data_IF_832150509737
#
_entry.id   IF_832150509737
#
_cell.length_a   1.000
_cell.length_b   1.000
_cell.length_c   1.000
_cell.angle_alpha   90.00
_cell.angle_beta   90.00
_cell.angle_gamma   90.00
#
_symmetry.space_group_name_H-M   'P 1'
#
loop_
_entity.id
_entity.type
_entity.pdbx_description
1 polymer ?
#
# COMPACT_ATOMS: atom_id res chain seq x y z
N UNK A 1 -10.98 10.86 12.63
CA UNK A 1 -9.41 10.83 12.32
C UNK A 1 -9.32 12.16 11.41
N UNK A 2 -9.73 12.52 9.96
CA UNK A 2 -9.83 13.19 9.27
C UNK A 2 -10.30 14.87 9.98
N UNK A 3 -11.08 14.88 10.94
CA UNK A 3 -11.35 16.70 11.35
C UNK A 3 -10.44 16.31 12.58
N UNK A 4 -9.31 16.05 12.62
CA UNK A 4 -8.39 16.73 13.59
C UNK A 4 -7.07 16.65 12.88
N UNK A 5 -7.03 15.97 11.65
CA UNK A 5 -5.38 16.01 10.93
C UNK A 5 -5.12 17.54 10.93
N UNK A 6 -4.35 17.40 10.79
CA UNK A 6 -3.46 18.97 10.20
C UNK A 6 -3.57 19.32 8.99
N UNK A 7 -3.22 17.95 8.29
CA UNK A 7 -3.11 17.80 6.84
C UNK A 7 -3.51 16.31 6.30
N UNK A 8 -3.66 15.84 5.08
CA UNK A 8 -3.53 14.59 4.65
C UNK A 8 -4.21 14.43 3.38
N UNK A 9 -3.43 13.51 2.52
CA UNK A 9 -3.50 13.80 1.26
C UNK A 9 -3.64 12.13 0.51
N UNK A 10 -4.64 11.91 -0.47
CA UNK A 10 -4.71 10.49 -0.71
C UNK A 10 -4.31 10.40 -2.29
N UNK A 11 -3.38 9.63 -3.05
CA UNK A 11 -3.18 9.48 -4.51
C UNK A 11 -3.75 8.46 -4.88
N UNK A 12 -4.53 7.75 -5.99
CA UNK A 12 -4.95 6.82 -6.40
C UNK A 12 -3.72 6.90 -7.87
N UNK A 13 -3.00 5.38 -7.97
CA UNK A 13 -2.25 5.18 -9.34
C UNK A 13 -3.41 3.91 -10.43
N UNK A 14 -3.58 4.59 -11.35
CA UNK A 14 -4.95 3.96 -12.23
C UNK A 14 -3.69 2.05 -12.19
N UNK A 15 -4.45 0.78 -12.66
CA UNK A 15 -4.14 0.07 -13.07
C UNK A 15 -3.22 0.11 -14.62
N UNK A 16 -3.29 0.62 -15.59
CA UNK A 16 -2.57 0.88 -16.20
C UNK A 16 -1.38 1.32 -16.07
N UNK A 17 -0.89 2.62 -15.17
CA UNK A 17 0.07 2.93 -14.62
C UNK A 17 0.97 1.91 -14.04
N UNK A 18 0.28 0.97 -13.37
CA UNK A 18 1.09 0.21 -12.41
C UNK A 18 1.47 -1.10 -13.21
N UNK A 19 0.66 -1.51 -14.47
CA UNK A 19 0.84 -2.51 -15.64
C UNK A 19 2.00 -1.37 -15.88
N UNK A 20 2.33 -0.53 -16.34
CA UNK A 20 3.11 0.24 -17.67
C UNK A 20 4.24 0.18 -16.63
N UNK A 21 4.59 0.65 -15.01
CA UNK A 21 5.44 0.84 -14.48
C UNK A 21 6.06 0.18 -13.62
N UNK A 22 5.65 -0.98 -13.21
CA UNK A 22 5.53 -2.04 -11.97
C UNK A 22 5.29 -1.36 -10.60
N UNK A 23 4.61 -2.18 -9.84
CA UNK A 23 3.89 -1.96 -8.32
C UNK A 23 4.43 -1.23 -7.66
N UNK A 24 6.47 -1.32 -7.32
CA UNK A 24 7.01 -0.86 -6.24
C UNK A 24 7.29 0.62 -6.72
N UNK A 25 7.52 0.93 -8.35
CA UNK A 25 8.01 2.21 -8.72
C UNK A 25 6.71 2.92 -8.22
N UNK A 26 5.36 2.38 -8.42
CA UNK A 26 3.93 3.42 -8.51
C UNK A 26 3.54 3.59 -7.40
N UNK A 27 4.06 2.19 -5.91
CA UNK A 27 4.09 2.84 -4.46
C UNK A 27 5.05 3.54 -3.98
N UNK A 28 6.18 3.91 -4.50
CA UNK A 28 7.01 5.21 -4.23
C UNK A 28 6.67 6.35 -4.84
N UNK A 29 6.06 6.49 -5.78
CA UNK A 29 5.83 7.58 -6.83
C UNK A 29 4.59 7.98 -5.89
N UNK A 30 3.52 7.35 -5.96
CA UNK A 30 2.50 7.59 -5.10
C UNK A 30 2.63 8.28 -3.58
N UNK A 31 3.38 8.01 -3.05
CA UNK A 31 3.75 8.02 -1.30
C UNK A 31 4.61 9.81 -1.56
N UNK A 32 5.58 10.23 -2.95
CA UNK A 32 6.19 10.96 -2.92
C UNK A 32 5.08 11.87 -3.26
N UNK A 33 4.25 11.79 -4.24
CA UNK A 33 2.86 12.79 -4.39
C UNK A 33 2.11 13.32 -3.30
N UNK A 34 1.51 11.86 -2.88
CA UNK A 34 0.81 12.55 -1.72
C UNK A 34 1.51 13.39 -0.81
N UNK A 35 2.72 13.22 0.00
CA UNK A 35 3.67 14.01 0.65
C UNK A 35 3.84 15.48 -0.57
N UNK A 36 4.09 15.38 -1.72
CA UNK A 36 4.25 16.76 -2.23
C UNK A 36 2.61 17.79 -2.19
N UNK A 37 1.61 17.00 -2.34
CA UNK A 37 0.15 17.47 -2.17
C UNK A 37 -0.22 18.10 -0.53
N UNK A 38 0.53 17.74 0.13
CA UNK A 38 -0.06 18.13 1.69
C UNK A 38 -0.17 19.34 1.73
N UNK A 39 -0.90 20.03 2.04
CA UNK A 39 -1.05 21.81 2.46
C UNK A 39 -0.17 22.27 3.73
N UNK A 40 0.50 21.70 4.65
CA UNK A 40 1.67 21.55 5.48
C UNK A 40 2.79 20.98 5.42
N UNK A 41 3.81 21.29 5.11
CA UNK A 41 4.95 20.22 4.74
C UNK A 41 5.25 20.03 6.24
N UNK A 42 5.70 18.49 6.22
CA UNK A 42 6.22 17.86 7.33
C UNK A 42 7.88 18.35 7.57
N UNK A 43 8.15 17.93 8.86
CA UNK A 43 9.36 17.80 8.96
C UNK A 43 10.23 16.65 8.95
N UNK A 44 9.15 15.87 9.36
CA UNK A 44 9.96 13.75 9.33
C UNK A 44 8.76 13.08 9.07
N UNK A 45 8.84 12.22 7.92
CA UNK A 45 8.66 11.04 7.61
C UNK A 45 8.19 9.44 7.94
N UNK A 46 7.05 8.85 8.50
CA UNK A 46 7.46 7.47 8.92
C UNK A 46 6.52 6.88 7.61
N UNK A 47 7.15 5.93 6.70
CA UNK A 47 6.49 4.87 6.05
C UNK A 47 6.66 3.64 6.95
N UNK A 48 5.30 3.06 6.68
CA UNK A 48 5.28 1.70 6.88
C UNK A 48 6.04 0.72 5.96
N UNK A 49 6.92 -0.50 6.23
CA UNK A 49 7.81 -1.42 6.02
C UNK A 49 8.54 -1.52 5.05
N UNK A 50 8.62 0.02 4.26
CA UNK A 50 10.06 0.36 3.28
C UNK A 50 10.22 1.34 3.53
N UNK A 51 11.42 2.27 2.79
CA UNK A 51 12.22 3.13 2.51
C UNK A 51 11.63 3.96 1.53
N UNK A 52 11.77 5.25 1.55
CA UNK A 52 10.89 6.03 0.35
C UNK A 52 11.97 6.95 0.01
N UNK A 53 13.27 6.75 -0.95
CA UNK A 53 14.06 7.90 -0.87
C UNK A 53 13.40 8.89 -1.92
N UNK A 54 13.86 9.93 -2.03
CA UNK A 54 12.95 11.20 -2.84
C UNK A 54 11.99 11.68 -1.97
N UNK A 55 12.31 12.08 -0.67
CA UNK A 55 11.17 12.37 0.02
C UNK A 55 11.12 14.23 0.04
N UNK A 56 12.35 14.49 -0.02
CA UNK A 56 12.69 15.80 0.27
C UNK A 56 12.88 16.27 1.74
N UNK A 57 12.91 15.30 2.89
CA UNK A 57 12.74 15.75 4.05
C UNK A 57 13.32 14.28 4.56
N UNK A 58 13.78 14.11 6.02
CA UNK A 58 14.32 12.97 6.47
C UNK A 58 12.96 12.17 7.07
N UNK A 59 13.03 10.85 7.04
CA UNK A 59 12.07 9.90 7.21
C UNK A 59 12.50 8.24 7.82
N UNK A 60 12.05 7.53 8.43
CA UNK A 60 12.45 6.31 8.96
C UNK A 60 10.95 5.66 7.85
N UNK A 61 11.54 4.29 7.58
CA UNK A 61 11.08 2.90 7.43
C UNK A 61 10.79 2.18 9.13
N UNK A 62 9.03 2.24 9.12
CA UNK A 62 9.43 1.46 10.49
C UNK A 62 8.71 0.44 9.96
N UNK A 63 8.82 -1.03 10.65
CA UNK A 63 8.29 -2.48 10.55
C UNK A 63 7.33 -2.19 11.35
N UNK A 64 6.04 -2.47 10.40
CA UNK A 64 4.72 -2.94 11.24
C UNK A 64 4.30 -1.62 11.72
N UNK A 65 4.78 -0.28 11.11
CA UNK A 65 4.47 1.27 11.28
C UNK A 65 3.01 1.68 12.08
N UNK A 66 1.97 1.04 11.10
CA UNK A 66 0.66 0.79 11.28
C UNK A 66 0.25 0.85 12.86
N UNK A 67 0.73 -0.62 13.75
CA UNK A 67 0.95 -1.16 15.22
C UNK A 67 1.68 -0.47 15.69
N UNK A 68 2.29 1.07 15.30
CA UNK A 68 3.41 1.52 16.48
C UNK A 68 3.63 2.82 16.39
N UNK A 69 2.71 3.60 15.08
CA UNK A 69 2.85 4.60 14.89
C UNK A 69 1.53 5.38 14.39
N UNK A 70 1.01 6.33 15.22
CA UNK A 70 -0.24 6.75 15.05
C UNK A 70 -0.54 7.75 13.82
N UNK A 71 0.54 8.01 13.71
CA UNK A 71 0.28 8.85 12.06
C UNK A 71 0.08 7.63 10.94
N UNK A 72 0.67 7.11 11.27
CA UNK A 72 1.00 5.74 10.03
C UNK A 72 -0.31 5.04 9.85
N UNK A 73 -0.84 4.07 10.66
CA UNK A 73 -1.70 3.85 11.46
C UNK A 73 -3.38 4.59 10.76
N UNK A 74 -3.26 6.02 10.86
CA UNK A 74 -4.07 6.94 10.33
C UNK A 74 -3.79 7.02 8.72
N UNK A 75 -2.60 6.84 8.33
CA UNK A 75 -2.20 6.86 7.10
C UNK A 75 -3.30 5.63 6.09
N UNK A 76 -3.02 4.38 6.88
CA UNK A 76 -3.31 3.16 6.44
C UNK A 76 -5.03 3.13 6.51
N UNK A 77 -5.90 3.60 7.17
CA UNK A 77 -7.06 3.88 7.53
C UNK A 77 -7.65 4.59 6.20
N UNK A 78 -6.89 5.52 5.94
CA UNK A 78 -7.38 6.73 4.74
C UNK A 78 -7.28 5.77 3.62
N UNK A 79 -5.78 4.89 3.38
CA UNK A 79 -5.66 4.19 2.07
C UNK A 79 -6.75 3.31 2.10
N UNK A 80 -7.27 1.98 3.06
CA UNK A 80 -7.83 1.35 3.14
C UNK A 80 -9.21 1.28 2.63
N UNK A 81 -10.08 2.46 3.39
CA UNK A 81 -11.26 2.80 3.20
C UNK A 81 -11.61 3.60 2.03
N UNK A 82 -10.87 4.30 1.30
CA UNK A 82 -10.80 5.10 0.11
C UNK A 82 -10.81 3.81 -0.93
N UNK A 83 -9.59 2.69 -1.00
CA UNK A 83 -9.69 1.88 -1.91
C UNK A 83 -10.73 1.19 -1.79
N UNK A 84 -11.23 0.73 -0.86
CA UNK A 84 -12.84 -0.14 -0.53
C UNK A 84 -14.13 0.50 -1.23
N UNK A 85 -14.20 1.93 -0.57
CA UNK A 85 -14.96 2.69 -1.61
C UNK A 85 -14.64 2.91 -3.35
N UNK A 86 -13.78 2.91 -3.79
CA UNK A 86 -13.36 2.69 -5.10
C UNK A 86 -13.97 0.77 -5.65
N UNK A 87 -13.70 0.28 -5.02
CA UNK A 87 -14.04 -0.87 -5.22
C UNK A 87 -15.44 -1.41 -5.63
N UNK A 88 -16.37 -0.80 -4.19
CA UNK A 88 -17.94 -0.89 -4.66
C UNK A 88 -18.13 0.12 -5.63
N UNK A 89 -17.51 0.94 -5.75
CA UNK A 89 -18.04 1.78 -7.29
C UNK A 89 -17.80 1.14 -8.31
N UNK A 90 -16.40 0.16 -8.52
CA UNK A 90 -16.17 -0.46 -9.34
C UNK A 90 -17.27 -1.73 -9.83
N UNK A 91 -17.43 -2.39 -8.81
CA UNK A 91 -18.44 -3.61 -8.34
C UNK A 91 -19.82 -2.80 -9.33
N UNK A 92 -20.31 -1.58 -9.13
CA UNK A 92 -21.67 -1.25 -10.06
C UNK A 92 -21.36 -0.80 -11.16
N UNK A 93 -19.88 -0.99 -11.84
CA UNK A 93 -19.73 -1.07 -13.27
C UNK A 93 -19.64 -2.61 -13.77
N UNK A 94 -18.99 -3.14 -12.89
CA UNK A 94 -18.63 -4.33 -13.48
C UNK A 94 -19.50 -5.69 -12.37
N UNK A 95 -20.35 -5.91 -12.14
CA UNK A 95 -20.78 -6.82 -11.28
C UNK A 95 -20.93 -8.05 -10.96
N UNK A 96 -20.13 -8.73 -12.22
CA UNK A 96 -19.70 -10.12 -12.78
C UNK A 96 -18.42 -10.32 -12.11
N UNK A 97 -17.93 -9.28 -11.15
CA UNK A 97 -16.62 -9.69 -10.25
C UNK A 97 -16.69 -9.80 -9.43
N UNK A 98 -18.12 -9.07 -8.32
CA UNK A 98 -17.54 -9.12 -7.00
C UNK A 98 -16.58 -8.20 -6.31
N UNK A 99 -16.34 -7.06 -6.92
CA UNK A 99 -15.22 -6.44 -6.74
C UNK A 99 -15.71 -5.56 -4.45
N UNK A 100 -17.16 -5.22 -4.73
CA UNK A 100 -17.47 -5.03 -3.18
C UNK A 100 -17.19 -6.06 -2.08
N UNK A 101 -17.04 -7.41 -2.33
CA UNK A 101 -16.49 -8.49 -1.36
C UNK A 101 -14.90 -8.31 -1.63
N UNK A 102 -14.53 -8.89 -2.32
CA UNK A 102 -13.35 -9.21 -2.24
C UNK A 102 -12.18 -8.16 -2.47
N UNK A 103 -12.80 -6.75 -2.95
CA UNK A 103 -11.82 -5.82 -3.15
C UNK A 103 -10.76 -5.66 -3.91
N UNK A 104 -10.40 -6.58 -5.12
CA UNK A 104 -9.89 -7.27 -6.56
C UNK A 104 -8.86 -7.87 -5.51
N UNK A 105 -8.97 -8.53 -4.47
CA UNK A 105 -7.56 -9.57 -4.04
C UNK A 105 -8.21 -10.58 -4.67
N UNK A 106 -7.02 -11.41 -4.70
CA UNK A 106 -6.92 -13.10 -5.25
C UNK A 106 -7.44 -13.93 -4.72
N UNK A 107 -8.97 -14.10 -4.71
CA UNK A 107 -9.98 -15.08 -3.92
C UNK A 107 -10.10 -16.29 -5.11
N UNK A 108 -11.13 -17.17 -4.70
CA UNK A 108 -11.39 -18.58 -5.10
C UNK A 108 -12.69 -17.71 -6.00
N UNK A 109 -13.60 -16.85 -5.54
CA UNK A 109 -14.74 -15.96 -6.16
C UNK A 109 -14.08 -15.19 -7.60
N UNK A 110 -13.43 -14.28 -6.91
CA UNK A 110 -12.41 -13.71 -7.88
C UNK A 110 -11.98 -14.18 -8.97
N UNK A 111 -11.65 -15.91 -8.93
CA UNK A 111 -10.57 -16.48 -9.79
C UNK A 111 -11.77 -16.82 -10.84
N UNK A 112 -12.91 -17.48 -9.95
CA UNK A 112 -13.84 -17.85 -10.97
C UNK A 112 -14.24 -16.78 -12.18
N UNK A 113 -14.80 -15.91 -11.21
CA UNK A 113 -15.34 -14.66 -12.30
C UNK A 113 -14.10 -14.30 -13.62
N UNK A 114 -12.95 -14.36 -13.07
CA UNK A 114 -12.09 -13.96 -13.80
C UNK A 114 -12.26 -15.00 -15.01
N UNK A 115 -12.09 -16.22 -14.63
CA UNK A 115 -12.29 -17.35 -15.95
C UNK A 115 -13.90 -17.55 -16.37
N UNK A 116 -14.56 -16.73 -15.97
CA UNK A 116 -15.92 -17.03 -16.71
C UNK A 116 -15.94 -16.17 -17.55
N UNK A 117 -15.49 -14.99 -17.07
CA UNK A 117 -15.74 -13.34 -18.12
C UNK A 117 -14.62 -12.81 -18.49
N UNK A 118 -13.11 -13.37 -18.55
CA UNK A 118 -12.14 -12.64 -18.90
C UNK A 118 -11.78 -11.12 -17.72
N UNK A 119 -10.46 -10.87 -18.03
CA UNK A 119 -10.53 -9.41 -17.20
C UNK A 119 -10.94 -7.93 -17.50
N UNK A 120 -11.50 -7.29 -17.29
CA UNK A 120 -11.95 -5.98 -17.54
C UNK A 120 -10.64 -5.14 -17.48
N UNK A 121 -10.91 -3.57 -17.60
CA UNK A 121 -10.07 -2.64 -17.88
C UNK A 121 -9.30 -2.69 -16.01
N UNK A 122 -10.08 -2.58 -15.47
CA UNK A 122 -9.19 -2.51 -14.10
C UNK A 122 -8.67 -3.31 -13.60
N UNK A 123 -8.27 -4.34 -14.10
CA UNK A 123 -7.38 -6.11 -13.95
C UNK A 123 -5.71 -5.15 -14.48
N UNK A 124 -5.06 -5.47 -13.46
CA UNK A 124 -3.17 -5.14 -13.57
C UNK A 124 -3.08 -6.54 -14.60
N UNK A 125 -2.81 -6.42 -15.90
CA UNK A 125 -2.28 -7.37 -16.82
C UNK A 125 -1.11 -7.88 -16.50
N UNK A 126 -0.46 -7.01 -15.84
CA UNK A 126 0.70 -7.39 -15.09
C UNK A 126 1.03 -8.45 -14.13
N UNK A 127 -0.09 -8.97 -13.58
CA UNK A 127 -0.22 -9.85 -12.48
C UNK A 127 0.14 -10.84 -13.07
N UNK A 128 0.09 -12.01 -12.50
CA UNK A 128 0.23 -13.71 -12.72
C UNK A 128 -1.37 -14.25 -13.34
N UNK A 129 -2.03 -13.75 -12.23
CA UNK A 129 -3.67 -14.35 -11.96
C UNK A 129 -4.09 -13.76 -13.32
N UNK A 130 -3.73 -12.44 -13.90
CA UNK A 130 -4.57 -11.48 -14.81
C UNK A 130 -4.18 -12.13 -16.59
N UNK A 131 -3.11 -12.23 -16.25
CA UNK A 131 -1.85 -12.68 -17.52
C UNK A 131 -2.37 -14.32 -17.87
N UNK A 132 -2.17 -15.20 -16.89
CA UNK A 132 -2.64 -16.61 -17.26
C UNK A 132 -3.73 -16.37 -17.90
N UNK A 133 -5.34 -16.29 -17.28
CA UNK A 133 -6.51 -16.23 -18.19
C UNK A 133 -6.70 -15.00 -19.33
N UNK A 134 -5.44 -14.09 -19.78
CA UNK A 134 -5.67 -12.83 -20.38
C UNK A 134 -4.88 -13.28 -22.39
N UNK A 135 -3.82 -14.06 -22.02
CA UNK A 135 -2.82 -14.68 -22.48
C UNK A 135 -1.25 -13.73 -22.91
N UNK A 136 -1.20 -12.57 -21.97
CA UNK A 136 -0.58 -11.70 -21.77
C UNK A 136 0.73 -11.54 -21.31
N UNK A 137 2.14 -11.79 -21.16
CA UNK A 137 3.00 -11.51 -20.55
C UNK A 137 2.84 -11.21 -18.98
N UNK A 138 3.19 -11.90 -17.99
CA UNK A 138 3.36 -11.47 -16.89
C UNK A 138 4.49 -10.34 -16.42
N UNK A 139 5.41 -10.53 -17.11
CA UNK A 139 6.76 -9.26 -16.73
C UNK A 139 6.14 -8.08 -16.76
N UNK A 140 6.86 -7.05 -15.76
CA UNK A 140 6.35 -5.74 -15.38
C UNK A 140 7.83 -5.67 -15.85
N UNK A 141 7.48 -4.20 -16.92
CA UNK A 141 8.82 -3.43 -17.69
C UNK A 141 9.89 -3.28 -16.36
N UNK A 142 10.87 -3.68 -16.96
CA UNK A 142 12.33 -3.22 -15.71
C UNK A 142 12.17 -1.93 -15.63
N UNK A 143 12.06 -1.40 -14.61
CA UNK A 143 12.69 0.08 -14.33
C UNK A 143 13.95 0.09 -13.89
N UNK A 144 14.55 0.75 -15.21
CA UNK A 144 16.35 1.02 -14.64
C UNK A 144 15.90 1.86 -13.28
N UNK A 145 17.09 1.12 -11.95
CA UNK A 145 16.81 2.07 -11.32
C UNK A 145 18.27 3.23 -11.21
N UNK A 146 17.78 4.22 -10.57
CA UNK A 146 18.14 5.82 -10.75
C UNK A 146 19.31 5.33 -10.03
N UNK A 147 20.60 5.55 -10.39
CA UNK A 147 21.98 5.61 -9.67
C UNK A 147 21.84 6.18 -8.27
N UNK A 148 22.12 5.29 -7.35
CA UNK A 148 22.40 5.80 -6.13
C UNK A 148 22.79 7.18 -5.97
N UNK A 149 22.99 8.32 -5.37
CA UNK A 149 23.60 9.20 -5.06
C UNK A 149 23.47 9.33 -4.44
N UNK A 150 24.85 8.82 -3.31
CA UNK A 150 25.24 8.45 -2.42
C UNK A 150 25.33 10.04 -1.09
N UNK A 151 25.58 9.61 0.35
CA UNK A 151 25.81 10.01 1.18
C UNK A 151 24.68 10.47 2.20
N UNK A 152 24.63 10.21 3.57
CA UNK A 152 24.38 10.93 4.89
C UNK A 152 25.50 10.33 5.88
N UNK A 153 26.20 10.98 6.56
CA UNK A 153 26.81 10.92 7.46
C UNK A 153 25.75 10.85 9.01
N UNK A 154 26.36 10.01 9.80
CA UNK A 154 25.83 10.23 10.82
C UNK A 154 25.56 11.42 12.16
N UNK A 155 24.03 12.06 11.76
CA UNK A 155 23.88 13.43 13.00
C UNK A 155 23.40 13.04 14.20
N UNK A 156 23.67 12.81 15.19
CA UNK A 156 23.23 12.94 16.64
C UNK A 156 22.84 14.58 16.51
N UNK A 157 21.41 14.85 16.71
CA UNK A 157 21.11 16.19 16.83
C UNK A 157 19.41 15.80 17.37
N UNK A 158 18.93 16.98 18.52
CA UNK A 158 17.68 17.08 19.25
C UNK A 158 17.00 17.10 18.42
N UNK A 159 15.51 16.77 18.24
CA UNK A 159 14.40 16.78 17.59
C UNK A 159 14.34 18.11 18.66
N UNK A 160 13.46 19.13 17.65
CA UNK A 160 12.97 19.74 17.72
C UNK A 160 11.10 19.43 17.73
N UNK A 161 9.95 19.98 18.82
CA UNK A 161 8.62 19.43 18.37
C UNK A 161 8.25 19.84 17.08
N UNK A 162 8.21 19.27 16.14
CA UNK A 162 7.69 19.62 14.40
C UNK A 162 6.91 18.63 14.45
N UNK A 163 5.97 18.66 13.37
CA UNK A 163 4.95 17.59 12.50
C UNK A 163 5.64 16.59 12.26
N UNK A 164 5.37 15.37 12.51
CA UNK A 164 5.03 13.87 11.88
C UNK A 164 4.70 13.86 10.62
N UNK A 165 4.22 13.30 10.19
CA UNK A 165 3.51 12.34 8.74
C UNK A 165 3.53 10.79 8.35
N UNK A 166 2.38 10.06 8.64
CA UNK A 166 2.76 9.26 8.25
C UNK A 166 2.38 8.38 7.20
N UNK A 167 2.55 7.65 6.60
CA UNK A 167 2.31 7.30 4.90
C UNK A 167 2.14 5.98 4.76
N UNK A 168 1.47 5.04 4.51
CA UNK A 168 0.60 4.12 4.52
C UNK A 168 0.68 3.96 2.73
N UNK A 169 0.34 2.49 1.91
CA UNK A 169 -0.13 1.55 1.23
C UNK A 169 -1.51 0.50 1.57
N UNK A 170 -2.60 0.87 0.46
CA UNK A 170 -3.79 0.20 0.92
C UNK A 170 -3.54 -1.26 0.16
N UNK A 171 -2.62 -2.51 0.72
CA UNK A 171 -2.17 -3.70 0.86
C UNK A 171 -2.66 -4.42 1.66
N UNK A 172 -3.36 -5.80 1.83
CA UNK A 172 -4.31 -6.13 2.81
C UNK A 172 -3.90 -6.39 3.88
N UNK A 173 -4.63 -6.22 4.75
CA UNK A 173 -4.85 -6.82 6.31
C UNK A 173 -4.24 -8.02 6.44
N UNK A 174 -3.53 -8.40 6.82
CA UNK A 174 -2.81 -9.85 6.98
C UNK A 174 -4.01 -10.31 8.45
N UNK A 175 -5.21 -11.00 8.12
CA UNK A 175 -5.97 -11.78 9.43
C UNK A 175 -4.93 -12.08 10.25
N UNK A 176 -5.34 -11.76 11.51
CA UNK A 176 -4.51 -12.10 12.64
C UNK A 176 -4.05 -13.35 12.84
N UNK A 177 -2.89 -13.71 12.69
CA UNK A 177 -2.79 -15.66 13.05
C UNK A 177 -3.54 -15.71 14.51
N UNK A 178 -3.93 -16.98 14.44
CA UNK A 178 -4.29 -17.29 15.69
C UNK A 178 -2.88 -18.14 16.19
N UNK A 179 -3.20 -16.88 17.55
CA UNK A 179 -1.90 -17.65 18.52
C UNK A 179 -2.40 -19.01 18.78
N UNK A 180 -1.39 -19.70 18.77
CA UNK A 180 -1.57 -21.33 18.54
C UNK A 180 -2.04 -21.04 20.38
N UNK A 181 -3.09 -22.64 20.87
CA UNK A 181 -2.95 -22.92 22.21
C UNK A 181 -1.82 -23.16 22.65
N UNK A 182 -0.83 -22.77 23.84
CA UNK A 182 -0.02 -23.29 24.47
C UNK A 182 -0.17 -25.21 25.02
N UNK A 183 0.05 -25.69 24.46
CA UNK A 183 0.19 -27.30 25.10
C UNK A 183 0.97 -27.22 26.63
N UNK A 184 0.48 -27.23 27.63
CA UNK A 184 0.72 -27.29 28.81
C UNK A 184 1.32 -28.59 29.28
N UNK A 185 2.50 -28.76 29.25
CA UNK A 185 3.31 -30.01 29.75
C UNK A 185 2.90 -30.29 30.88
N UNK A 186 2.36 -31.07 31.87
CA UNK A 186 2.08 -31.56 33.04
C UNK A 186 3.00 -32.34 33.25
N UNK A 187 3.82 -31.77 34.22
CA UNK A 187 4.82 -33.09 35.14
C UNK A 187 3.95 -32.81 36.27
N UNK A 188 4.69 -34.31 37.33
CA UNK A 188 4.02 -35.02 38.37
C UNK A 188 4.08 -36.80 37.83
N UNK A 189 4.51 -37.54 38.16
CA UNK A 189 5.48 -37.55 39.68
C UNK A 189 6.43 -38.99 39.48
#
# INVERSE_FOLDING_TARGET
MVKRALAYAVVIIPAAEVDARGLHVCNLAAMRRALATLTTRPEYVLTDGFGVDGLGVPGLAVWKGDQVAACVAAASVLAKVTRDRIMVDLHERFPQYGFDEHKGYVTPEHSAALSAHGPCAEHRFSYVNVATVSGRDSRPPRSRRPAVVGVLDPIEQAIPAGGTVGVALAEGARLPLSVGEDVAMEGGV
#
